data_IF_886778413601
#
_entry.id   IF_886778413601
#
_cell.length_a   1.000
_cell.length_b   1.000
_cell.length_c   1.000
_cell.angle_alpha   90.00
_cell.angle_beta   90.00
_cell.angle_gamma   90.00
#
_symmetry.space_group_name_H-M   'P 1'
#
loop_
_entity.id
_entity.type
_entity.pdbx_description
1 polymer ?
#
# COMPACT_ATOMS: atom_id res chain seq x y z
N UNK A 1 14.40 -5.91 -15.76
CA UNK A 1 13.44 -6.63 -14.99
C UNK A 1 12.45 -5.53 -14.24
N UNK A 2 11.24 -6.02 -14.91
CA UNK A 2 10.33 -5.08 -14.74
C UNK A 2 9.49 -5.35 -13.25
N UNK A 3 9.53 -4.51 -12.17
CA UNK A 3 8.76 -5.04 -11.39
C UNK A 3 7.21 -4.54 -11.24
N UNK A 4 6.94 -5.43 -12.29
CA UNK A 4 5.36 -5.06 -12.99
C UNK A 4 4.47 -6.57 -11.80
N UNK A 5 4.29 -5.86 -10.70
CA UNK A 5 3.47 -6.73 -9.83
C UNK A 5 3.33 -6.11 -8.68
N UNK A 6 2.57 -6.29 -7.61
CA UNK A 6 1.79 -6.33 -6.64
C UNK A 6 3.18 -5.55 -5.31
N UNK A 7 2.73 -4.28 -5.01
CA UNK A 7 3.83 -3.81 -4.23
C UNK A 7 2.71 -3.10 -2.46
N UNK A 8 3.26 -3.73 -1.91
CA UNK A 8 2.64 -3.45 -0.20
C UNK A 8 3.91 -2.34 0.22
N UNK A 9 2.46 -0.91 0.75
CA UNK A 9 3.24 0.39 0.82
C UNK A 9 2.31 0.51 2.54
N UNK A 10 3.40 0.64 3.50
CA UNK A 10 2.93 0.83 4.87
C UNK A 10 2.72 2.28 4.70
N UNK A 11 1.99 3.34 5.21
CA UNK A 11 1.54 4.63 5.66
C UNK A 11 1.59 4.62 7.23
N UNK A 12 2.02 6.02 7.29
CA UNK A 12 1.62 6.52 9.10
C UNK A 12 0.17 6.59 8.97
N UNK A 13 -0.18 6.52 10.11
CA UNK A 13 -1.78 6.98 10.67
C UNK A 13 -2.42 8.62 10.29
N UNK A 14 -1.89 8.91 9.16
CA UNK A 14 -1.96 10.57 8.99
C UNK A 14 -2.39 10.86 7.61
N UNK A 15 -3.78 11.03 7.57
CA UNK A 15 -4.78 11.32 6.22
C UNK A 15 -3.79 12.00 5.18
N UNK A 16 -3.23 13.03 5.36
CA UNK A 16 -2.38 13.45 4.29
C UNK A 16 -1.64 13.04 3.74
N UNK A 17 -0.71 12.32 4.41
CA UNK A 17 0.55 11.02 3.99
C UNK A 17 -0.24 10.16 3.24
N UNK A 18 -1.62 9.29 3.40
CA UNK A 18 -2.17 8.36 2.68
C UNK A 18 -2.93 8.95 1.68
N UNK A 19 -3.16 10.30 1.74
CA UNK A 19 -3.56 10.88 0.26
C UNK A 19 -2.38 11.13 -0.90
N UNK A 20 -1.23 11.48 -0.29
CA UNK A 20 -0.18 11.74 -0.57
C UNK A 20 0.71 10.27 -1.79
N UNK A 21 0.32 9.12 -0.73
CA UNK A 21 0.63 8.15 -1.12
C UNK A 21 -0.57 7.27 -1.96
N UNK A 22 -1.26 7.75 -2.74
CA UNK A 22 -2.75 7.16 -3.40
C UNK A 22 -2.15 8.06 -4.51
N UNK A 23 -2.09 9.31 -4.27
CA UNK A 23 -2.03 9.85 -5.92
C UNK A 23 -0.44 9.51 -6.51
N UNK A 24 0.37 9.34 -5.94
CA UNK A 24 1.98 8.92 -6.10
C UNK A 24 1.27 7.37 -6.97
N UNK A 25 0.82 6.89 -6.40
CA UNK A 25 0.11 5.45 -7.15
C UNK A 25 -0.22 5.62 -8.57
N UNK A 26 -0.89 6.69 -8.41
CA UNK A 26 -1.99 6.72 -9.60
C UNK A 26 -1.15 7.53 -10.48
N UNK A 27 -0.28 8.61 -10.01
CA UNK A 27 0.77 9.13 -10.85
C UNK A 27 1.96 7.84 -11.18
N UNK A 28 2.31 7.09 -10.67
CA UNK A 28 2.89 5.53 -11.33
C UNK A 28 2.04 4.78 -12.06
N UNK A 29 0.95 4.71 -12.60
CA UNK A 29 -0.22 3.96 -13.10
C UNK A 29 -0.75 2.49 -12.48
N UNK A 30 -0.09 2.91 -11.53
CA UNK A 30 -0.71 1.40 -10.42
C UNK A 30 -2.00 2.15 -9.78
N UNK A 31 -2.89 0.56 -9.39
CA UNK A 31 -4.13 0.74 -9.40
C UNK A 31 -4.00 0.23 -7.98
N UNK A 32 -4.92 1.12 -7.00
CA UNK A 32 -5.14 0.72 -5.75
C UNK A 32 -5.65 -0.43 -5.41
N UNK A 33 -5.64 -1.58 -4.89
CA UNK A 33 -6.32 -2.88 -4.98
C UNK A 33 -6.91 -2.96 -3.43
N UNK A 34 -6.50 -2.75 -2.50
CA UNK A 34 -7.45 -2.52 -0.85
C UNK A 34 -6.05 -1.42 0.10
N UNK A 35 -6.86 -1.10 1.17
CA UNK A 35 -6.62 0.04 1.60
C UNK A 35 -6.49 -1.08 3.06
N UNK A 36 -5.73 -0.56 4.13
CA UNK A 36 -6.50 -1.59 5.44
C UNK A 36 -5.87 -0.11 6.51
N UNK A 37 -6.93 0.06 7.46
CA UNK A 37 -6.13 0.69 8.24
C UNK A 37 -5.85 -0.40 9.02
N UNK A 38 -4.38 -0.22 10.25
CA UNK A 38 -4.50 -0.92 11.34
C UNK A 38 -4.12 -0.20 12.78
N UNK A 39 -5.07 -0.76 13.63
CA UNK A 39 -4.52 0.15 15.09
C UNK A 39 -3.06 -0.27 15.11
N UNK A 40 -2.77 0.31 16.32
CA UNK A 40 -1.51 0.32 17.37
C UNK A 40 -1.50 -1.19 17.85
N UNK A 41 -0.70 -2.03 17.89
CA UNK A 41 -0.30 -3.38 18.37
C UNK A 41 1.02 -3.79 19.01
N UNK A 42 1.13 -5.02 19.62
CA UNK A 42 2.52 -5.64 19.67
C UNK A 42 2.68 -6.58 19.20
N UNK A 43 4.07 -7.21 18.29
CA UNK A 43 3.62 -7.88 18.14
C UNK A 43 5.21 -8.89 18.31
N UNK A 44 4.98 -10.28 18.94
CA UNK A 44 6.63 -10.61 18.77
C UNK A 44 6.65 -11.23 17.65
N UNK A 45 8.01 -10.93 17.59
CA UNK A 45 9.07 -12.03 16.64
C UNK A 45 10.04 -12.20 16.72
N UNK A 46 10.11 -13.37 16.93
CA UNK A 46 11.55 -14.47 16.85
C UNK A 46 11.66 -14.17 18.45
N UNK A 47 10.87 -14.46 19.69
CA UNK A 47 10.88 -13.69 20.68
C UNK A 47 11.12 -12.47 21.42
N UNK A 48 11.25 -11.23 20.33
CA UNK A 48 11.01 -10.07 20.88
C UNK A 48 9.58 -9.89 20.43
N UNK A 49 9.19 -9.12 21.73
CA UNK A 49 8.20 -7.93 21.44
C UNK A 49 8.41 -6.73 20.97
N UNK A 50 7.70 -5.98 19.85
CA UNK A 50 7.65 -4.70 19.42
C UNK A 50 6.63 -4.48 19.13
N UNK A 51 6.22 -2.73 19.21
CA UNK A 51 5.51 -2.07 19.05
C UNK A 51 5.12 -1.80 18.13
N UNK A 52 4.25 -2.16 17.28
CA UNK A 52 3.73 -1.13 15.73
C UNK A 52 2.93 0.10 16.30
N UNK A 53 2.83 0.63 15.72
CA UNK A 53 1.96 2.09 15.01
C UNK A 53 0.16 1.85 14.65
N UNK A 54 -0.27 2.26 14.45
CA UNK A 54 -1.29 2.68 14.06
C UNK A 54 -0.73 3.18 12.60
N UNK A 55 -1.74 2.81 11.89
CA UNK A 55 -1.57 3.58 10.13
C UNK A 55 -2.06 2.62 9.01
N UNK A 56 -1.68 2.60 7.91
CA UNK A 56 -2.52 2.36 6.64
C UNK A 56 -1.59 1.44 5.84
N UNK A 57 -1.99 0.42 5.27
CA UNK A 57 -1.57 -0.94 4.69
C UNK A 57 -2.27 -0.62 3.07
N UNK A 58 -1.66 -0.12 2.12
CA UNK A 58 -2.19 0.10 0.35
C UNK A 58 -1.19 -1.28 0.01
N UNK A 59 -1.76 -1.92 -1.23
CA UNK A 59 -1.42 -2.60 -1.95
C UNK A 59 -2.40 -1.97 -3.32
N UNK A 60 -0.73 -1.95 -4.27
CA UNK A 60 -1.19 -1.04 -5.26
C UNK A 60 -0.61 -2.65 -6.74
N UNK A 61 -1.15 -2.46 -7.36
CA UNK A 61 -0.66 -3.17 -8.66
C UNK A 61 -0.42 -2.29 -10.22
N UNK A 62 0.64 -2.80 -9.90
CA UNK A 62 1.52 -1.68 -11.88
C UNK A 62 1.81 -2.97 -12.45
N UNK A 63 1.14 -4.29 -12.53
CA UNK A 63 0.91 -5.33 -13.87
C UNK A 63 -0.09 -5.13 -14.71
N UNK A 64 -0.79 -4.50 -14.18
CA UNK A 64 -1.99 -4.81 -15.22
C UNK A 64 -1.84 -4.09 -16.28
N UNK A 65 -2.12 -5.02 -17.60
CA UNK A 65 -2.41 -4.36 -18.73
C UNK A 65 -3.15 -3.04 -19.10
N UNK A 66 -2.89 -2.31 -20.05
CA UNK A 66 -4.44 -1.35 -20.19
C UNK A 66 -5.84 -1.80 -20.88
N UNK A 67 -6.55 -1.61 -19.69
CA UNK A 67 -7.88 -1.76 -20.56
C UNK A 67 -7.97 -1.89 -21.70
N UNK A 68 -7.97 -2.66 -22.80
CA UNK A 68 -8.47 -2.53 -24.62
C UNK A 68 -9.52 -1.72 -24.50
N UNK A 69 -9.55 -0.13 -25.21
CA UNK A 69 -10.67 0.62 -25.06
C UNK A 69 -12.14 0.48 -26.32
N UNK A 70 -12.08 -1.09 -27.06
CA UNK A 70 -12.92 -1.14 -27.56
C UNK A 70 -13.87 -2.33 -27.33
N UNK A 71 -14.28 -1.58 -26.52
CA UNK A 71 -15.56 -2.68 -25.90
C UNK A 71 -16.99 -2.07 -25.50
#
# INVERSE_FOLDING_TARGET
>A
MSDDGYKVISVEDDAKLLQEALDQISEDQGVVVTVIWQPAREITVGGETKKANSGYVVVADYGLEEPDPRH
#
